data_IF_197510406961
#
_entry.id   IF_197510406961
#
_cell.length_a   1.000
_cell.length_b   1.000
_cell.length_c   1.000
_cell.angle_alpha   90.00
_cell.angle_beta   90.00
_cell.angle_gamma   90.00
#
_symmetry.space_group_name_H-M   'P 1'
#
loop_
_entity.id
_entity.type
_entity.pdbx_description
1 polymer ?
#
# COMPACT_ATOMS: atom_id res chain seq x y z
N UNK A 1 -7.80 12.71 -13.34
CA UNK A 1 -6.64 14.58 -12.61
C UNK A 1 -5.43 13.89 -12.92
N UNK A 2 -4.95 14.68 -12.80
CA UNK A 2 -3.44 14.98 -12.26
C UNK A 2 -3.38 15.11 -10.71
N UNK A 3 -2.54 13.52 -10.31
CA UNK A 3 -2.16 13.92 -9.26
C UNK A 3 -1.28 15.22 -8.84
N UNK A 4 -1.35 15.56 -7.56
CA UNK A 4 -0.46 17.32 -7.11
C UNK A 4 0.47 16.42 -6.77
N UNK A 5 1.86 16.72 -7.16
CA UNK A 5 3.67 17.00 -7.43
C UNK A 5 3.68 16.80 -5.67
N UNK A 6 3.32 17.24 -4.69
CA UNK A 6 3.47 16.42 -3.74
C UNK A 6 3.40 15.29 -3.08
N UNK A 7 1.96 14.51 -3.52
CA UNK A 7 1.38 13.44 -3.53
C UNK A 7 2.14 12.36 -4.54
N UNK A 8 2.62 12.55 -5.48
CA UNK A 8 3.28 11.71 -6.36
C UNK A 8 4.30 10.71 -5.91
N UNK A 9 5.16 11.03 -4.65
CA UNK A 9 6.10 9.72 -4.54
C UNK A 9 5.35 8.77 -3.89
N UNK A 10 4.27 8.69 -2.97
CA UNK A 10 3.41 7.88 -2.60
C UNK A 10 2.25 7.20 -3.36
N UNK A 11 1.88 8.11 -4.22
CA UNK A 11 1.12 7.40 -5.83
C UNK A 11 2.50 6.64 -6.66
N UNK A 12 3.90 6.70 -6.18
CA UNK A 12 4.06 5.93 -7.25
C UNK A 12 4.71 4.56 -6.55
N UNK A 13 4.47 4.20 -5.43
CA UNK A 13 4.45 2.93 -4.56
C UNK A 13 3.90 2.53 -4.54
N UNK A 14 2.44 3.05 -4.87
CA UNK A 14 1.29 2.40 -5.49
C UNK A 14 0.97 1.81 -6.45
N UNK A 15 1.76 1.90 -7.50
CA UNK A 15 2.03 1.31 -8.88
C UNK A 15 2.46 0.03 -8.08
N UNK A 16 3.79 -0.27 -7.74
CA UNK A 16 4.08 -1.36 -7.13
C UNK A 16 3.21 -2.64 -5.90
N UNK A 17 2.54 -1.74 -5.23
CA UNK A 17 1.44 -2.17 -4.49
C UNK A 17 0.80 -3.26 -5.07
N UNK A 18 -0.04 -2.78 -6.45
CA UNK A 18 -1.11 -2.82 -7.37
C UNK A 18 -0.27 -4.14 -8.15
N UNK A 19 1.19 -4.27 -7.81
CA UNK A 19 1.58 -4.82 -9.39
C UNK A 19 2.00 -6.30 -8.26
N UNK A 20 2.25 -6.15 -6.80
CA UNK A 20 2.64 -7.21 -5.93
C UNK A 20 1.31 -8.14 -5.48
N UNK A 21 0.09 -6.93 -5.36
CA UNK A 21 -1.54 -7.48 -5.71
C UNK A 21 -1.55 -8.25 -7.16
N UNK A 22 -1.02 -8.14 -8.42
CA UNK A 22 -1.08 -8.78 -9.15
C UNK A 22 -0.21 -10.31 -9.28
N UNK A 23 1.15 -10.05 -8.89
CA UNK A 23 1.83 -11.25 -8.38
C UNK A 23 1.51 -11.95 -8.01
N UNK A 24 0.66 -12.03 -6.92
CA UNK A 24 0.26 -13.10 -5.87
C UNK A 24 -0.87 -13.44 -6.56
N UNK A 25 -2.08 -12.62 -7.43
CA UNK A 25 -3.30 -13.40 -7.95
C UNK A 25 -2.62 -14.27 -9.27
N UNK A 26 -1.42 -14.12 -10.08
CA UNK A 26 -0.65 -14.84 -10.53
C UNK A 26 -0.03 -16.04 -10.21
N UNK A 27 0.49 -16.10 -9.28
CA UNK A 27 1.07 -17.47 -8.35
C UNK A 27 -0.58 -18.10 -7.96
N UNK A 28 -1.09 -17.62 -7.33
CA UNK A 28 -2.55 -18.51 -7.16
C UNK A 28 -3.25 -18.98 -7.83
N UNK A 29 -3.50 -18.22 -9.45
CA UNK A 29 -4.15 -19.62 -10.48
C UNK A 29 -2.92 -20.26 -10.89
N UNK A 30 -1.70 -20.43 -10.97
CA UNK A 30 -0.82 -20.97 -11.63
C UNK A 30 -0.65 -22.45 -10.43
N UNK A 31 -1.38 -22.52 -9.16
CA UNK A 31 -1.26 -23.06 -8.57
C UNK A 31 0.10 -23.06 -7.32
N UNK A 32 0.97 -22.15 -7.84
CA UNK A 32 1.87 -21.98 -7.01
C UNK A 32 2.42 -22.29 -5.58
N UNK A 33 2.55 -22.98 -4.98
CA UNK A 33 2.61 -23.07 -2.90
C UNK A 33 2.74 -21.57 -2.10
N UNK A 34 1.59 -22.26 -1.36
CA UNK A 34 1.43 -21.19 -0.43
C UNK A 34 2.63 -20.44 0.21
N UNK A 35 3.67 -21.59 0.81
CA UNK A 35 5.17 -20.79 1.00
C UNK A 35 5.63 -19.92 0.37
N UNK A 36 5.73 -20.03 -1.18
CA UNK A 36 6.61 -19.35 -1.84
C UNK A 36 5.64 -17.79 -2.13
N UNK A 37 4.46 -17.82 -2.43
CA UNK A 37 3.77 -16.43 -2.41
C UNK A 37 3.95 -15.88 -1.08
N UNK A 38 3.83 -16.94 0.40
CA UNK A 38 3.92 -16.10 1.53
C UNK A 38 4.99 -15.71 1.50
N UNK A 39 6.36 -16.28 1.30
CA UNK A 39 7.68 -15.48 1.02
C UNK A 39 7.80 -14.54 0.69
N UNK A 40 7.42 -13.76 -0.53
CA UNK A 40 6.98 -13.02 -1.13
C UNK A 40 6.15 -11.86 -0.78
N UNK A 41 5.23 -11.74 -0.49
CA UNK A 41 4.41 -10.80 0.61
C UNK A 41 4.74 -10.69 1.46
N UNK A 42 5.75 -11.61 2.26
CA UNK A 42 6.62 -10.87 3.72
C UNK A 42 7.76 -10.24 2.89
N UNK A 43 8.69 -10.46 2.36
CA UNK A 43 9.38 -9.75 1.68
C UNK A 43 8.79 -8.27 0.86
N UNK A 44 7.60 -8.22 0.41
CA UNK A 44 7.34 -7.00 0.14
C UNK A 44 6.63 -6.22 1.29
N UNK A 45 5.98 -6.76 2.25
CA UNK A 45 5.88 -6.22 3.69
C UNK A 45 6.84 -5.67 4.07
N UNK A 46 8.45 -6.22 4.30
CA UNK A 46 9.45 -5.59 5.17
C UNK A 46 10.61 -4.70 4.65
N UNK A 47 10.35 -4.72 2.91
CA UNK A 47 10.84 -4.08 2.58
C UNK A 47 10.30 -2.93 1.64
N UNK A 48 9.10 -2.93 1.66
CA UNK A 48 8.09 -1.67 0.74
C UNK A 48 7.10 -1.07 1.54
N UNK A 49 5.83 -1.93 1.86
CA UNK A 49 4.50 -1.98 2.57
C UNK A 49 4.48 -1.16 3.93
N UNK A 50 5.23 -1.90 4.78
CA UNK A 50 5.18 -1.50 5.86
C UNK A 50 6.09 0.11 6.41
N UNK A 51 6.81 0.48 5.40
CA UNK A 51 7.31 1.77 5.56
C UNK A 51 6.26 2.52 4.71
N UNK A 52 5.77 2.44 3.75
CA UNK A 52 4.72 3.07 3.43
C UNK A 52 3.95 3.69 4.17
N UNK A 53 3.04 2.54 4.79
CA UNK A 53 2.23 2.87 5.73
C UNK A 53 2.76 3.57 6.90
N UNK A 54 4.06 3.67 7.13
CA UNK A 54 4.86 4.65 8.61
C UNK A 54 4.74 5.84 7.98
N UNK A 55 5.07 6.09 6.46
CA UNK A 55 5.28 7.48 5.81
C UNK A 55 4.12 7.95 5.71
N UNK A 56 3.13 7.67 5.36
CA UNK A 56 1.85 7.77 5.51
C UNK A 56 1.07 8.97 6.90
N UNK A 57 1.44 7.86 7.85
CA UNK A 57 0.62 7.88 9.09
C UNK A 57 1.32 8.88 9.57
N UNK A 58 2.72 9.51 9.50
CA UNK A 58 3.43 10.33 9.90
C UNK A 58 3.28 11.67 8.98
N UNK A 59 3.68 11.97 7.58
CA UNK A 59 3.29 13.04 6.83
C UNK A 59 1.93 13.28 6.76
N UNK A 60 1.20 12.43 5.97
CA UNK A 60 -0.08 13.25 6.04
C UNK A 60 -1.02 13.50 7.46
N UNK A 61 -1.60 14.96 6.98
CA UNK A 61 -2.17 15.00 8.21
C UNK A 61 -3.69 14.50 8.09
N UNK A 62 -4.26 14.13 9.53
CA UNK A 62 -5.41 13.79 9.86
C UNK A 62 -6.44 14.30 8.93
N UNK A 63 -7.41 14.14 8.50
CA UNK A 63 -8.61 15.04 8.05
C UNK A 63 -9.84 15.26 8.43
N UNK A 64 -10.43 16.32 8.71
CA UNK A 64 -12.32 16.32 9.34
C UNK A 64 -12.99 15.39 8.74
N UNK A 65 -12.71 14.84 7.58
CA UNK A 65 -14.03 14.05 6.92
C UNK A 65 -13.58 12.55 7.98
N UNK A 66 -13.89 12.33 8.61
CA UNK A 66 -14.42 11.13 9.90
C UNK A 66 -14.63 9.99 9.17
N UNK A 67 -15.09 10.00 7.97
CA UNK A 67 -15.21 8.91 7.13
C UNK A 67 -14.15 8.19 6.18
N UNK A 68 -13.72 9.15 5.45
CA UNK A 68 -12.13 8.61 4.56
C UNK A 68 -11.02 8.52 6.25
N UNK A 69 -10.95 9.30 6.99
CA UNK A 69 -9.93 9.08 8.32
C UNK A 69 -10.01 7.77 9.18
N UNK A 70 -11.34 7.52 8.87
CA UNK A 70 -10.91 5.88 9.38
C UNK A 70 -11.28 4.99 8.79
N UNK A 71 -11.59 5.30 7.81
CA UNK A 71 -11.25 3.93 6.39
C UNK A 71 -10.26 3.70 6.25
N UNK A 72 -9.18 4.57 6.22
CA UNK A 72 -7.88 4.22 5.89
C UNK A 72 -7.32 3.84 6.85
N UNK A 73 -7.58 4.24 8.34
CA UNK A 73 -6.86 4.33 9.45
C UNK A 73 -7.32 2.46 9.54
N UNK A 74 -8.12 2.09 9.53
CA UNK A 74 -9.23 0.55 9.05
C UNK A 74 -8.29 -0.02 8.49
N UNK A 75 -8.38 0.21 7.08
CA UNK A 75 -7.90 -0.42 5.98
C UNK A 75 -6.40 -0.99 6.35
N UNK A 76 -5.47 -0.01 6.70
CA UNK A 76 -4.51 -0.22 7.35
C UNK A 76 -4.16 -0.86 8.52
N UNK A 77 -4.78 -1.41 9.81
CA UNK A 77 -4.91 -2.47 10.58
C UNK A 77 -5.71 -3.46 10.24
N UNK A 78 -6.31 -3.54 9.11
CA UNK A 78 -6.55 -5.01 8.51
C UNK A 78 -5.33 -5.67 7.60
N UNK A 79 -5.09 -4.54 6.75
CA UNK A 79 -4.09 -5.24 6.11
C UNK A 79 -2.48 -6.16 7.01
N UNK A 80 -2.55 -5.02 7.88
CA UNK A 80 -1.00 -5.48 8.69
C UNK A 80 -1.93 -6.59 9.75
N UNK A 81 -2.86 -7.14 10.11
CA UNK A 81 -4.02 -8.18 10.70
C UNK A 81 -3.55 -9.57 9.43
N UNK A 82 -3.41 -9.23 8.43
CA UNK A 82 -3.53 -10.10 7.31
C UNK A 82 -2.36 -10.80 6.92
N UNK A 83 -1.12 -9.78 7.01
CA UNK A 83 0.14 -10.09 7.35
C UNK A 83 0.44 -11.38 8.76
N UNK A 84 -0.54 -10.99 9.76
CA UNK A 84 -0.35 -11.59 10.78
C UNK A 84 -0.53 -12.72 10.84
N UNK A 85 -2.04 -13.45 10.25
CA UNK A 85 -2.89 -14.05 10.05
C UNK A 85 -1.86 -15.12 9.00
N UNK A 86 -1.78 -14.34 8.21
CA UNK A 86 -0.72 -15.14 6.81
C UNK A 86 0.15 -16.18 7.34
N UNK A 87 0.66 -15.43 8.27
CA UNK A 87 2.56 -16.18 9.35
C UNK A 87 2.05 -16.91 10.12
N UNK A 88 0.35 -17.44 10.52
CA UNK A 88 0.44 -18.32 11.47
C UNK A 88 -0.84 -19.34 10.72
N UNK A 89 -1.21 -19.31 9.75
CA UNK A 89 -1.88 -20.15 9.15
C UNK A 89 -1.52 -21.06 7.86
N UNK A 90 -2.08 -21.72 6.88
CA UNK A 90 -1.73 -22.08 5.56
C UNK A 90 -2.87 -22.13 4.68
N UNK A 91 -3.85 -21.25 5.16
CA UNK A 91 -4.92 -21.08 3.91
C UNK A 91 -4.83 -19.93 3.32
N UNK A 92 -4.74 -20.80 1.84
CA UNK A 92 -4.94 -20.56 0.38
C UNK A 92 -5.58 -18.38 0.40
N UNK A 93 -6.81 -18.70 1.09
CA UNK A 93 -7.51 -17.51 1.22
C UNK A 93 -6.92 -16.34 1.45
N UNK A 94 -6.23 -16.43 2.39
CA UNK A 94 -5.61 -15.33 2.91
C UNK A 94 -4.51 -14.54 2.00
N UNK A 95 -4.26 -15.14 1.34
CA UNK A 95 -2.86 -14.38 0.46
C UNK A 95 -4.29 -13.69 -0.82
N UNK A 96 -4.97 -14.42 -1.10
CA UNK A 96 -5.84 -13.59 -2.18
C UNK A 96 -6.82 -12.25 -0.99
N UNK A 97 -7.61 -13.13 -0.31
CA UNK A 97 -7.55 -11.62 0.80
C UNK A 97 -6.68 -10.23 1.00
N UNK A 98 -5.51 -10.80 1.14
CA UNK A 98 -4.63 -9.76 1.60
C UNK A 98 -4.28 -8.62 -0.42
N UNK A 99 -3.99 -9.52 -1.19
CA UNK A 99 -4.22 -8.83 -2.54
C UNK A 99 -5.52 -7.96 -2.92
N UNK A 100 -6.73 -8.66 -2.30
CA UNK A 100 -7.91 -7.93 -2.58
C UNK A 100 -7.80 -6.36 -1.27
N UNK A 101 -7.66 -6.88 -0.53
CA UNK A 101 -7.14 -5.60 0.83
C UNK A 101 -6.66 -4.52 0.27
N UNK A 102 -5.05 -4.87 -0.38
CA UNK A 102 -4.12 -3.85 -0.62
C UNK A 102 -4.61 -3.41 -1.92
N UNK A 103 -4.59 -4.02 -2.92
CA UNK A 103 -5.67 -3.30 -4.02
C UNK A 103 -6.75 -2.60 -3.92
N UNK A 104 -7.68 -2.72 -2.92
CA UNK A 104 -8.82 -1.65 -2.78
C UNK A 104 -8.25 -0.38 -1.90
N UNK A 105 -7.40 -0.94 -0.61
CA UNK A 105 -6.71 0.43 -0.11
C UNK A 105 -6.31 1.49 -1.04
N UNK A 106 -5.31 0.74 -2.21
CA UNK A 106 -4.62 1.43 -2.68
C UNK A 106 -5.52 2.65 -3.77
N UNK A 107 -7.03 1.86 -3.97
CA UNK A 107 -8.02 2.40 -4.76
C UNK A 107 -8.95 3.17 -4.18
N UNK A 108 -8.67 3.07 -3.03
CA UNK A 108 -9.77 4.10 -1.88
C UNK A 108 -8.85 5.38 -2.04
N UNK A 109 -7.35 5.34 -1.71
CA UNK A 109 -6.13 6.49 -1.80
C UNK A 109 -6.37 7.47 -3.11
N UNK A 110 -6.41 6.23 -3.84
CA UNK A 110 -5.96 7.41 -4.93
C UNK A 110 -7.39 8.00 -5.54
N UNK A 111 -8.34 7.58 -5.05
CA UNK A 111 -9.73 7.66 -5.93
C UNK A 111 -10.59 8.89 -5.00
N UNK A 112 -10.59 8.61 -3.51
CA UNK A 112 -11.14 9.52 -2.80
C UNK A 112 -10.14 10.11 -1.70
N UNK A 113 -9.15 9.64 -0.94
CA UNK A 113 -8.52 10.11 0.04
C UNK A 113 -7.52 11.05 -0.11
N UNK A 114 -6.51 10.86 -1.62
CA UNK A 114 -5.74 12.23 -2.09
C UNK A 114 -6.35 13.31 -2.90
N UNK A 115 -7.75 12.89 -3.18
CA UNK A 115 -8.37 14.21 -3.77
C UNK A 115 -8.79 15.00 -3.10
N UNK A 116 -9.34 14.18 -1.76
CA UNK A 116 -10.05 14.91 -0.55
C UNK A 116 -8.77 15.97 -0.25
N UNK A 117 -7.50 15.36 -0.17
CA UNK A 117 -6.67 16.14 0.57
C UNK A 117 -6.64 17.10 -0.21
N UNK A 118 -6.01 17.41 -1.80
CA UNK A 118 -5.51 17.74 -2.28
C UNK A 118 -6.71 19.39 -2.39
N UNK A 119 -7.91 18.47 -2.38
CA UNK A 119 -9.01 19.74 -2.30
C UNK A 119 -9.15 20.77 -1.23
N UNK A 120 -9.19 20.57 0.22
CA UNK A 120 -9.35 20.74 0.73
C UNK A 120 -7.75 21.59 1.88
N UNK A 121 -6.41 20.81 1.64
CA UNK A 121 -5.09 21.81 2.11
C UNK A 121 -5.11 22.30 1.43
N UNK A 122 -4.36 23.66 2.19
CA UNK A 122 -3.88 24.62 1.39
C UNK A 122 -2.41 24.55 0.38
N UNK A 123 -1.36 25.23 -0.40
CA UNK A 123 -0.65 24.86 -1.11
C UNK A 123 0.46 24.80 -0.19
N UNK A 124 0.24 25.86 0.80
CA UNK A 124 1.39 25.69 1.76
C UNK A 124 1.46 24.01 3.09
N UNK A 125 0.34 23.92 2.78
CA UNK A 125 0.61 22.93 3.76
C UNK A 125 1.13 21.20 2.89
N UNK A 126 0.15 21.52 1.60
CA UNK A 126 0.80 20.36 0.83
C UNK A 126 2.67 20.41 0.25
N UNK A 127 2.92 21.28 0.26
CA UNK A 127 4.17 22.24 -0.17
C UNK A 127 4.99 21.34 1.33
N UNK A 128 4.74 21.13 2.13
CA UNK A 128 4.98 20.70 4.02
C UNK A 128 5.21 19.21 3.31
N UNK A 129 3.97 18.60 2.69
CA UNK A 129 4.25 17.45 2.51
C UNK A 129 5.24 16.99 1.81
N UNK A 130 5.16 17.57 1.00
CA UNK A 130 5.87 16.99 -0.34
C UNK A 130 7.52 17.73 0.20
N UNK A 131 8.00 18.25 0.89
CA UNK A 131 9.08 18.33 1.43
C UNK A 131 9.28 17.14 2.75
N UNK A 132 8.37 17.14 3.28
CA UNK A 132 9.18 15.93 3.99
C UNK A 132 9.01 14.79 3.17
N UNK A 133 8.09 14.28 2.42
CA UNK A 133 8.22 13.52 1.34
C UNK A 133 9.67 13.07 1.06
N UNK A 134 10.02 14.08 0.32
CA UNK A 134 11.49 14.26 -0.42
C UNK A 134 12.84 14.02 0.38
N UNK A 135 12.23 14.02 1.54
CA UNK A 135 13.37 13.48 2.36
C UNK A 135 13.33 12.50 2.87
N UNK A 136 12.40 11.66 3.31
CA UNK A 136 11.96 10.47 4.13
C UNK A 136 11.69 8.93 3.41
N UNK A 137 10.86 9.57 1.87
CA UNK A 137 10.82 8.19 1.05
C UNK A 137 12.03 8.49 0.24
N UNK A 138 11.92 6.59 -0.08
CA UNK A 138 13.30 6.82 -0.56
C UNK A 138 12.15 6.07 -2.37
N UNK A 139 13.01 5.55 -3.04
CA UNK A 139 12.48 5.05 -4.16
C UNK A 139 11.94 3.83 -3.86
N UNK A 140 10.52 2.94 -4.22
CA UNK A 140 10.64 1.50 -4.25
C UNK A 140 11.05 0.82 -5.15
N UNK A 141 11.98 -0.20 -4.87
CA UNK A 141 12.25 -1.13 -5.49
C UNK A 141 12.02 -2.62 -4.88
N UNK A 142 12.05 -3.36 -6.06
CA UNK A 142 11.14 -4.59 -6.40
C UNK A 142 11.87 -5.77 -6.43
N UNK A 143 13.39 -6.45 -5.96
CA UNK A 143 14.66 -7.02 -6.18
C UNK A 143 13.90 -8.51 -5.72
N UNK A 144 13.03 -8.79 -6.48
CA UNK A 144 12.21 -10.38 -5.87
C UNK A 144 12.92 -11.53 -6.64
N UNK A 145 14.33 -11.89 -6.66
CA UNK A 145 14.66 -13.32 -7.39
C UNK A 145 13.50 -14.40 -7.89
N UNK A 146 12.45 -14.80 -7.29
CA UNK A 146 11.58 -15.92 -7.32
C UNK A 146 10.21 -15.62 -8.14
N UNK A 147 10.40 -15.41 -9.39
CA UNK A 147 9.86 -14.93 -10.56
C UNK A 147 8.26 -16.08 -10.71
N UNK A 148 7.66 -16.22 -9.27
CA UNK A 148 6.43 -17.41 -9.10
C UNK A 148 5.54 -16.72 -10.10
N UNK A 149 5.06 -15.57 -10.25
CA UNK A 149 3.61 -14.86 -11.16
C UNK A 149 3.97 -15.64 -12.56
N UNK A 150 5.61 -15.63 -13.14
CA UNK A 150 5.46 -15.67 -14.47
C UNK A 150 5.13 -17.10 -14.46
#
# INVERSE_FOLDING_TARGET
MKRNENLVPLSRDHHFGLLCSWKIRQGIKKNVSYDRIKKYINYYWQENLSRHFEIEDLVLPETENNILQIQMEKEHIEIRKLINTMNQTNDIRILGDFANALSNHIRFEERMYFPHLEEYLSDEKMNEIGNQLNQIHQKEEDSYDDEFWK
#
